data_IF_993923144308
#
_entry.id   IF_993923144308
#
_cell.length_a   1.000
_cell.length_b   1.000
_cell.length_c   1.000
_cell.angle_alpha   90.00
_cell.angle_beta   90.00
_cell.angle_gamma   90.00
#
_symmetry.space_group_name_H-M   'P 1'
#
loop_
_entity.id
_entity.type
_entity.pdbx_description
1 polymer ?
#
# COMPACT_ATOMS: atom_id res chain seq x y z
N UNK A 1 -5.83 -25.33 -13.98
CA UNK A 1 -5.77 -26.29 -12.90
C UNK A 1 -5.06 -26.07 -11.49
N UNK A 2 -3.83 -25.65 -12.05
CA UNK A 2 -2.91 -25.09 -10.79
C UNK A 2 -3.56 -24.12 -9.89
N UNK A 3 -3.85 -22.98 -10.25
CA UNK A 3 -4.54 -22.00 -9.07
C UNK A 3 -5.54 -22.52 -8.28
N UNK A 4 -6.37 -23.28 -8.74
CA UNK A 4 -7.54 -23.43 -7.59
C UNK A 4 -6.77 -24.56 -6.60
N UNK A 5 -5.71 -25.22 -6.65
CA UNK A 5 -5.05 -26.05 -5.64
C UNK A 5 -3.92 -24.78 -4.96
N UNK A 6 -3.37 -23.71 -5.16
CA UNK A 6 -2.56 -22.87 -4.76
C UNK A 6 -3.74 -22.68 -3.74
N UNK A 7 -4.99 -21.77 -4.41
CA UNK A 7 -6.02 -21.60 -2.90
C UNK A 7 -6.43 -22.25 -1.73
N UNK A 8 -6.24 -23.55 -2.00
CA UNK A 8 -6.26 -24.81 -1.34
C UNK A 8 -5.31 -25.03 -0.33
N UNK A 9 -4.29 -24.53 -0.79
CA UNK A 9 -2.83 -24.69 0.36
C UNK A 9 -3.00 -23.48 1.02
N UNK A 10 -3.27 -22.54 0.41
CA UNK A 10 -3.37 -20.95 1.40
C UNK A 10 -4.13 -20.94 2.79
N UNK A 11 -5.50 -21.43 2.26
CA UNK A 11 -6.83 -22.00 3.41
C UNK A 11 -6.16 -22.84 4.70
N UNK A 12 -5.45 -23.60 4.14
CA UNK A 12 -4.58 -24.82 4.92
C UNK A 12 -3.94 -24.48 5.65
N UNK A 13 -2.76 -23.08 5.61
CA UNK A 13 -2.33 -22.38 6.42
C UNK A 13 -2.92 -21.66 7.16
N UNK A 14 -4.37 -20.71 6.55
CA UNK A 14 -5.13 -19.72 7.29
C UNK A 14 -5.41 -20.55 8.35
N UNK A 15 -6.20 -21.88 8.33
CA UNK A 15 -6.48 -22.87 9.28
C UNK A 15 -5.69 -23.78 9.99
N UNK A 16 -4.36 -22.55 10.17
CA UNK A 16 -3.55 -23.37 11.47
C UNK A 16 -2.38 -24.25 10.79
N UNK A 17 -2.51 -25.18 9.71
CA UNK A 17 -1.24 -25.99 9.01
C UNK A 17 -0.21 -25.10 8.80
N UNK A 18 0.97 -25.10 10.02
CA UNK A 18 1.91 -24.43 9.77
C UNK A 18 3.25 -25.36 9.21
N UNK A 19 2.79 -26.13 8.07
CA UNK A 19 4.04 -27.32 7.36
C UNK A 19 4.48 -26.17 6.43
N UNK A 20 6.08 -26.36 6.64
CA UNK A 20 7.11 -26.39 5.68
C UNK A 20 7.27 -26.41 4.61
N UNK A 21 6.68 -27.78 3.97
CA UNK A 21 6.51 -27.93 2.80
C UNK A 21 4.69 -26.81 2.00
N UNK A 22 4.20 -27.49 2.89
CA UNK A 22 2.85 -26.60 2.37
C UNK A 22 3.35 -24.95 2.11
N UNK A 23 4.49 -24.47 2.80
CA UNK A 23 4.78 -22.87 2.84
C UNK A 23 5.43 -23.12 1.14
N UNK A 24 6.69 -23.86 1.09
CA UNK A 24 7.84 -24.22 0.44
C UNK A 24 6.97 -24.19 -1.18
N UNK A 25 5.70 -24.87 -1.46
CA UNK A 25 4.77 -25.20 -2.72
C UNK A 25 3.81 -24.24 -3.07
N UNK A 26 3.92 -23.10 -2.03
CA UNK A 26 2.86 -22.33 -2.94
C UNK A 26 3.88 -21.19 -3.78
N UNK A 27 2.87 -21.06 -4.63
CA UNK A 27 3.39 -20.35 -5.73
C UNK A 27 2.68 -18.73 -5.63
N UNK A 28 3.69 -17.24 -6.14
CA UNK A 28 3.04 -16.61 -6.12
C UNK A 28 3.69 -15.62 -7.15
N UNK A 29 2.88 -14.34 -8.15
CA UNK A 29 3.29 -13.70 -8.93
C UNK A 29 4.73 -12.55 -8.67
N UNK A 30 5.87 -13.23 -9.35
CA UNK A 30 7.22 -11.78 -9.69
C UNK A 30 6.74 -10.97 -10.39
N UNK A 31 6.61 -9.36 -9.75
CA UNK A 31 6.52 -8.48 -10.48
C UNK A 31 8.00 -8.41 -11.40
N UNK A 32 8.67 -8.93 -11.12
CA UNK A 32 10.48 -8.69 -11.77
C UNK A 32 10.49 -9.57 -12.90
N UNK A 33 10.12 -11.03 -12.38
CA UNK A 33 10.44 -12.20 -13.41
C UNK A 33 8.84 -12.54 -14.40
N UNK A 34 7.87 -11.40 -13.83
CA UNK A 34 6.83 -11.73 -14.45
C UNK A 34 5.57 -13.20 -15.04
N UNK A 35 6.39 -14.19 -13.87
CA UNK A 35 5.64 -15.56 -13.69
C UNK A 35 5.84 -15.54 -12.17
N UNK A 36 5.09 -17.12 -11.89
CA UNK A 36 5.00 -17.59 -10.63
C UNK A 36 5.98 -17.96 -10.25
N UNK A 37 6.55 -18.01 -8.95
CA UNK A 37 7.86 -18.09 -8.37
C UNK A 37 7.36 -18.94 -7.12
N UNK A 38 8.20 -19.87 -6.32
CA UNK A 38 8.09 -20.06 -5.03
C UNK A 38 8.51 -18.63 -3.81
N UNK A 39 8.31 -19.26 -2.76
CA UNK A 39 9.29 -18.35 -1.85
C UNK A 39 10.41 -18.82 -1.80
N UNK A 40 10.92 -19.64 -1.92
CA UNK A 40 12.80 -19.82 -1.87
C UNK A 40 13.51 -19.10 -3.28
N UNK A 41 12.70 -19.36 -4.53
CA UNK A 41 13.01 -18.72 -5.70
C UNK A 41 13.28 -17.50 -5.35
N UNK A 42 12.27 -16.81 -4.74
CA UNK A 42 12.07 -15.40 -4.36
C UNK A 42 13.48 -14.84 -3.21
N UNK A 43 13.54 -15.79 -2.58
CA UNK A 43 14.40 -15.43 -1.29
C UNK A 43 15.68 -15.60 -1.97
N UNK A 44 16.21 -16.66 -2.52
CA UNK A 44 17.42 -16.43 -3.50
C UNK A 44 18.07 -16.28 -4.54
N UNK A 45 16.96 -14.86 -4.53
CA UNK A 45 17.82 -13.67 -5.47
C UNK A 45 17.27 -12.24 -4.99
N UNK A 46 17.26 -12.36 -3.81
CA UNK A 46 17.04 -11.04 -2.73
C UNK A 46 18.84 -10.62 -2.38
N UNK A 47 18.39 -9.64 -2.68
CA UNK A 47 19.64 -8.47 -2.54
C UNK A 47 20.24 -8.62 -1.12
N UNK A 48 21.54 -8.56 -0.51
CA UNK A 48 21.81 -9.16 0.81
C UNK A 48 21.55 -8.27 1.98
N UNK A 49 21.13 -6.94 1.01
CA UNK A 49 20.74 -5.37 1.98
C UNK A 49 19.27 -5.43 1.74
N UNK A 50 18.60 -6.18 1.13
CA UNK A 50 16.89 -6.49 1.45
C UNK A 50 16.45 -6.90 2.55
N UNK A 51 15.35 -6.09 3.54
CA UNK A 51 15.24 -6.72 4.64
C UNK A 51 14.18 -7.57 4.59
N UNK A 52 12.78 -6.89 3.35
CA UNK A 52 11.93 -8.03 3.41
C UNK A 52 11.31 -8.38 2.54
N UNK A 53 10.72 -9.11 2.56
CA UNK A 53 9.58 -9.89 1.06
C UNK A 53 8.58 -9.18 1.00
N UNK A 54 8.72 -7.96 -0.48
CA UNK A 54 7.67 -7.33 -0.74
C UNK A 54 6.49 -8.24 -1.09
N UNK A 55 5.46 -7.15 -0.70
CA UNK A 55 3.89 -7.41 -1.95
C UNK A 55 3.23 -6.69 -1.57
N UNK A 56 2.21 -6.67 -2.62
CA UNK A 56 1.11 -5.96 -2.82
C UNK A 56 0.00 -6.94 -3.22
N UNK A 57 -0.94 -6.61 -2.84
CA UNK A 57 -2.64 -7.31 -2.42
C UNK A 57 -3.53 -6.61 -3.27
N UNK A 58 -4.57 -7.24 -4.23
CA UNK A 58 -5.66 -6.73 -4.51
C UNK A 58 -5.98 -7.25 -5.80
N UNK A 59 -6.70 -6.95 -6.55
CA UNK A 59 -7.62 -7.24 -7.58
C UNK A 59 -6.80 -7.82 -9.06
N UNK A 60 -5.94 -7.18 -9.29
CA UNK A 60 -4.98 -7.64 -10.60
C UNK A 60 -3.63 -7.27 -10.67
N UNK A 61 -2.81 -7.92 -11.17
CA UNK A 61 -1.36 -7.87 -11.13
C UNK A 61 -0.83 -6.54 -11.82
N UNK A 62 -1.44 -6.20 -13.22
CA UNK A 62 -1.34 -5.10 -13.56
C UNK A 62 -1.28 -3.82 -13.08
N UNK A 63 -2.33 -3.98 -11.94
CA UNK A 63 -2.40 -2.33 -11.64
C UNK A 63 -1.59 -2.47 -10.13
N UNK A 64 -1.39 -3.56 -9.19
CA UNK A 64 -0.60 -3.74 -8.22
C UNK A 64 0.74 -3.90 -8.81
N UNK A 65 1.42 -4.24 -10.14
CA UNK A 65 2.39 -3.48 -10.32
C UNK A 65 3.03 -1.96 -10.74
N UNK A 66 1.74 -1.28 -10.99
CA UNK A 66 1.77 0.22 -11.02
C UNK A 66 1.37 1.02 -9.50
N UNK A 67 1.33 0.28 -8.72
CA UNK A 67 1.10 1.05 -7.63
C UNK A 67 2.57 2.33 -7.21
N UNK A 68 2.57 3.37 -6.49
CA UNK A 68 3.58 3.62 -6.45
C UNK A 68 4.35 3.28 -5.92
N UNK A 69 3.81 2.79 -4.49
CA UNK A 69 4.82 2.11 -3.53
C UNK A 69 5.53 0.66 -3.78
N UNK A 70 4.75 0.12 -4.60
CA UNK A 70 5.29 -1.31 -5.94
C UNK A 70 6.34 -1.08 -6.54
N UNK A 71 6.34 0.16 -7.47
CA UNK A 71 7.38 1.11 -8.35
C UNK A 71 8.17 1.35 -7.59
N UNK A 72 8.54 2.03 -6.62
CA UNK A 72 9.54 2.41 -5.56
C UNK A 72 10.52 1.00 -5.18
N UNK A 73 10.00 0.43 -4.82
CA UNK A 73 10.32 -1.18 -4.46
C UNK A 73 11.53 -1.68 -5.40
N UNK A 74 10.62 -1.45 -6.73
CA UNK A 74 11.37 -2.30 -7.64
C UNK A 74 12.30 -0.98 -8.36
N UNK A 75 12.08 0.05 -8.26
CA UNK A 75 13.28 1.06 -8.40
C UNK A 75 14.66 0.48 -7.41
N UNK A 76 14.14 0.47 -6.51
CA UNK A 76 15.25 0.23 -5.80
C UNK A 76 16.25 -1.17 -6.30
N UNK A 77 15.42 -1.89 -7.47
CA UNK A 77 16.15 -3.14 -8.00
C UNK A 77 15.25 -4.58 -6.63
N UNK A 78 14.49 -4.06 -6.07
CA UNK A 78 13.85 -5.60 -5.66
C UNK A 78 12.56 -6.02 -6.30
N UNK A 79 12.24 -7.38 -5.84
CA UNK A 79 10.70 -7.92 -6.30
C UNK A 79 9.67 -7.73 -5.74
N UNK A 80 8.88 -8.17 -6.57
CA UNK A 80 7.25 -7.50 -5.45
C UNK A 80 6.50 -8.60 -5.86
N UNK A 81 5.97 -9.34 -4.94
CA UNK A 81 5.25 -10.14 -5.14
C UNK A 81 3.86 -10.07 -5.32
N UNK A 82 2.96 -9.79 -6.40
CA UNK A 82 1.85 -9.56 -6.51
C UNK A 82 0.58 -10.70 -6.40
N UNK A 83 -0.28 -10.25 -5.04
CA UNK A 83 -1.39 -11.31 -4.56
C UNK A 83 -2.27 -10.58 -4.59
N UNK A 84 -3.10 -11.71 -5.76
CA UNK A 84 -4.41 -11.34 -6.06
C UNK A 84 -5.86 -12.64 -5.63
N UNK A 85 -5.05 -13.56 -5.09
CA UNK A 85 -6.66 -14.38 -3.71
C UNK A 85 -6.99 -13.14 -2.82
N UNK A 86 -8.02 -13.43 -2.49
CA UNK A 86 -8.25 -12.83 -1.11
C UNK A 86 -7.90 -13.66 0.11
N UNK A 87 -7.51 -14.95 0.14
CA UNK A 87 -6.81 -15.50 1.04
C UNK A 87 -5.22 -15.31 1.16
N UNK A 88 -4.95 -14.76 0.48
CA UNK A 88 -2.82 -14.61 -0.04
C UNK A 88 -2.34 -13.50 1.19
N UNK A 89 -2.87 -12.68 1.19
CA UNK A 89 -2.29 -11.90 2.39
C UNK A 89 -2.89 -12.35 3.77
N UNK A 90 -4.16 -12.85 4.28
CA UNK A 90 -3.95 -13.55 5.39
C UNK A 90 -3.02 -14.69 6.19
N UNK A 91 -2.89 -15.75 4.68
CA UNK A 91 -1.87 -16.60 4.53
C UNK A 91 -0.49 -16.11 4.99
N UNK A 92 0.05 -14.61 4.41
CA UNK A 92 1.40 -14.46 4.62
C UNK A 92 1.28 -13.81 6.03
N UNK A 93 0.37 -13.26 6.31
CA UNK A 93 0.28 -12.69 8.04
C UNK A 93 0.22 -14.16 8.90
N UNK A 94 0.01 -15.14 8.79
CA UNK A 94 -0.33 -16.17 9.78
C UNK A 94 1.04 -16.71 9.78
N UNK A 95 2.16 -16.76 8.37
CA UNK A 95 3.35 -17.17 8.28
C UNK A 95 4.42 -16.26 8.91
N UNK A 96 4.28 -15.35 8.32
CA UNK A 96 5.00 -13.72 9.30
C UNK A 96 6.38 -14.00 8.57
N UNK A 97 7.12 -14.66 7.96
CA UNK A 97 8.22 -14.85 8.25
C UNK A 97 8.85 -16.16 7.33
N UNK A 98 9.73 -16.12 6.57
CA UNK A 98 10.28 -16.81 5.38
C UNK A 98 11.82 -17.36 6.29
N UNK A 99 12.30 -18.60 5.77
CA UNK A 99 13.69 -18.59 6.44
C UNK A 99 14.58 -18.29 5.32
N UNK A 100 15.85 -17.03 5.68
CA UNK A 100 16.78 -16.95 4.90
C UNK A 100 18.48 -17.08 5.72
N UNK A 101 19.22 -17.87 4.91
CA UNK A 101 20.69 -17.32 5.10
C UNK A 101 21.00 -15.89 4.94
N UNK A 102 21.59 -15.53 6.17
CA UNK A 102 22.62 -14.29 5.88
C UNK A 102 23.77 -14.94 4.77
N UNK A 103 24.51 -13.52 4.10
CA UNK A 103 25.63 -13.51 3.94
C UNK A 103 26.96 -14.40 4.20
N UNK A 104 26.97 -15.35 5.52
CA UNK A 104 27.83 -15.47 6.24
C UNK A 104 27.29 -17.06 6.40
N UNK A 105 26.22 -17.52 5.77
CA UNK A 105 25.71 -18.76 5.81
C UNK A 105 25.23 -19.22 7.07
N UNK A 106 24.41 -18.05 7.88
CA UNK A 106 23.62 -18.55 8.96
C UNK A 106 22.83 -18.30 9.11
N UNK A 107 21.76 -19.23 10.05
CA UNK A 107 20.22 -19.24 9.51
C UNK A 107 19.61 -18.62 10.07
N UNK A 108 18.31 -17.68 9.28
CA UNK A 108 18.09 -16.49 9.69
C UNK A 108 16.47 -16.79 9.42
N UNK A 109 15.48 -15.67 9.62
CA UNK A 109 14.58 -15.25 8.85
C UNK A 109 14.34 -14.17 8.27
N UNK A 110 13.58 -13.54 7.06
CA UNK A 110 13.49 -12.26 6.34
C UNK A 110 11.33 -12.46 6.75
N UNK A 111 11.08 -11.43 6.97
CA UNK A 111 9.91 -10.74 7.16
C UNK A 111 8.96 -10.34 5.85
N UNK A 112 7.50 -11.10 5.69
CA UNK A 112 6.84 -10.03 4.70
C UNK A 112 6.54 -8.94 5.07
N UNK A 113 6.73 -8.01 4.05
CA UNK A 113 5.92 -6.03 3.89
C UNK A 113 5.21 -5.86 3.12
N UNK A 114 4.14 -5.64 3.59
CA UNK A 114 3.03 -4.73 2.47
C UNK A 114 3.12 -3.49 1.71
N UNK A 115 3.63 -3.78 0.75
CA UNK A 115 4.25 -2.11 0.20
C UNK A 115 3.00 -0.95 0.28
N UNK A 116 1.98 -1.61 0.74
CA UNK A 116 1.01 -0.34 1.20
C UNK A 116 1.07 0.04 2.61
N UNK A 117 1.86 -0.56 3.92
CA UNK A 117 2.00 -0.17 4.99
C UNK A 117 3.04 0.97 5.42
N UNK A 118 2.26 1.94 6.38
CA UNK A 118 3.39 3.14 6.81
C UNK A 118 4.64 2.96 6.07
N UNK A 119 5.58 1.69 6.91
CA UNK A 119 6.63 2.65 6.90
C UNK A 119 7.49 0.85 6.23
N UNK A 120 8.09 1.18 4.89
CA UNK A 120 8.69 0.80 3.91
C UNK A 120 10.04 -0.21 4.32
N UNK A 121 10.89 0.36 4.98
CA UNK A 121 11.90 0.03 5.45
C UNK A 121 13.30 0.53 4.29
N UNK A 122 12.75 0.83 3.45
CA UNK A 122 13.64 1.47 2.28
C UNK A 122 14.07 3.17 2.45
N UNK A 123 13.67 4.06 3.29
CA UNK A 123 13.76 5.30 3.35
C UNK A 123 15.32 5.55 4.33
N UNK A 124 15.93 6.18 4.05
CA UNK A 124 17.36 6.80 5.29
C UNK A 124 16.31 7.17 6.09
N UNK A 125 17.67 7.90 7.48
CA UNK A 125 16.41 8.14 8.52
C UNK A 125 16.50 9.63 8.09
N UNK A 126 17.65 10.33 7.41
CA UNK A 126 17.57 11.26 6.52
C UNK A 126 16.06 11.68 5.83
N UNK A 127 15.91 10.79 4.77
CA UNK A 127 14.55 11.35 4.24
C UNK A 127 13.26 11.11 5.19
N UNK A 128 13.18 10.22 6.13
CA UNK A 128 11.94 9.99 7.08
C UNK A 128 11.93 11.17 7.86
N UNK A 129 13.10 11.72 8.54
CA UNK A 129 12.97 13.59 9.48
C UNK A 129 13.08 14.54 8.55
N UNK A 130 13.31 14.39 6.99
CA UNK A 130 13.29 15.57 6.33
C UNK A 130 11.21 15.22 6.01
N UNK A 131 10.31 14.19 5.70
CA UNK A 131 9.03 13.84 5.52
C UNK A 131 8.48 14.61 6.73
N UNK A 132 8.84 14.07 7.96
CA UNK A 132 8.34 14.21 9.39
C UNK A 132 8.22 16.13 9.66
N UNK A 133 9.53 16.70 9.49
CA UNK A 133 9.83 17.79 9.52
C UNK A 133 8.81 18.71 8.20
N UNK A 134 8.36 18.25 7.42
CA UNK A 134 7.92 18.83 6.43
C UNK A 134 6.71 18.73 6.64
N UNK A 135 6.15 17.41 7.15
CA UNK A 135 4.85 17.37 7.53
C UNK A 135 4.22 18.30 9.01
N UNK A 136 5.41 18.12 9.25
CA UNK A 136 4.89 19.52 10.59
C UNK A 136 4.78 20.92 10.27
N UNK A 137 5.98 21.56 9.39
CA UNK A 137 5.65 22.75 8.63
C UNK A 137 4.54 23.01 8.19
N UNK A 138 3.60 22.01 7.56
CA UNK A 138 2.57 22.06 7.00
C UNK A 138 1.55 21.09 7.79
N UNK A 139 1.37 21.08 8.99
CA UNK A 139 0.51 20.92 9.98
C UNK A 139 -0.71 21.05 10.07
N UNK A 140 -1.41 23.01 9.75
CA UNK A 140 -2.50 23.21 9.13
C UNK A 140 -3.15 23.23 8.03
N UNK A 141 -2.51 23.02 7.25
CA UNK A 141 -3.47 22.28 5.71
C UNK A 141 -3.78 21.05 5.71
N UNK A 142 -2.77 20.20 6.39
CA UNK A 142 -3.01 19.03 6.77
C UNK A 142 -3.91 18.07 7.55
N UNK A 143 -3.70 18.61 8.74
CA UNK A 143 -5.00 18.96 9.88
C UNK A 143 -6.62 19.58 8.89
N UNK A 144 -6.59 20.38 8.22
CA UNK A 144 -8.20 20.98 7.43
C UNK A 144 -8.07 20.08 6.00
N UNK A 145 -7.21 19.46 5.84
CA UNK A 145 -7.43 18.24 4.99
C UNK A 145 -8.19 16.94 5.17
N UNK A 146 -7.46 16.55 6.31
CA UNK A 146 -8.08 15.51 7.38
C UNK A 146 -9.82 16.16 8.16
N UNK A 147 -9.90 16.98 8.13
CA UNK A 147 -11.42 17.34 9.31
C UNK A 147 -12.11 17.65 7.53
N UNK A 148 -11.66 18.08 6.52
CA UNK A 148 -12.35 18.20 5.50
C UNK A 148 -12.81 16.76 4.82
N UNK A 149 -12.14 15.57 4.99
CA UNK A 149 -12.18 14.24 4.77
C UNK A 149 -13.04 13.85 5.68
N UNK A 150 -13.85 14.30 6.86
CA UNK A 150 -14.22 13.39 7.94
C UNK A 150 -14.44 12.32 8.30
N UNK A 151 -13.46 11.87 8.91
CA UNK A 151 -12.75 10.53 9.05
C UNK A 151 -12.89 9.41 8.30
N UNK A 152 -12.56 9.57 7.13
CA UNK A 152 -12.30 8.65 6.16
C UNK A 152 -10.37 8.29 6.08
N UNK A 153 -9.71 9.37 6.56
CA UNK A 153 -8.59 9.07 7.07
C UNK A 153 -8.02 9.55 8.38
N UNK A 154 -7.05 8.57 8.93
CA UNK A 154 -6.42 8.75 10.08
C UNK A 154 -5.62 9.56 10.15
N UNK A 155 -4.65 10.19 9.54
CA UNK A 155 -4.01 11.08 8.82
C UNK A 155 -3.75 12.01 7.84
N UNK A 156 -3.14 13.11 7.65
CA UNK A 156 -2.55 13.57 6.17
C UNK A 156 -0.75 13.57 6.35
N UNK A 157 -0.26 13.61 5.29
CA UNK A 157 1.24 13.86 5.74
C UNK A 157 1.91 13.59 4.43
N UNK A 158 3.28 14.18 4.51
CA UNK A 158 4.30 14.27 3.43
C UNK A 158 4.49 12.43 3.07
N UNK A 159 4.34 12.24 1.73
CA UNK A 159 4.95 10.55 1.21
C UNK A 159 6.27 11.04 1.46
N UNK A 160 7.58 9.74 1.45
CA UNK A 160 8.53 8.88 1.15
C UNK A 160 8.23 8.50 -0.57
N UNK A 161 7.52 7.80 -0.89
CA UNK A 161 7.14 7.45 -1.78
C UNK A 161 6.77 7.38 -3.22
N UNK A 162 6.35 8.96 -3.13
CA UNK A 162 5.80 9.51 -4.27
C UNK A 162 6.88 10.32 -5.13
N UNK A 163 6.91 9.32 -6.57
CA UNK A 163 7.43 10.11 -7.34
C UNK A 163 6.85 11.35 -8.09
N UNK A 164 6.04 10.39 -8.97
CA UNK A 164 5.18 11.36 -10.03
C UNK A 164 3.71 11.76 -9.58
N UNK A 165 2.96 10.85 -8.93
CA UNK A 165 2.22 10.60 -8.42
C UNK A 165 1.19 12.00 -7.06
N UNK A 166 0.47 12.76 -7.71
CA UNK A 166 0.22 13.61 -6.23
C UNK A 166 -0.13 13.16 -4.62
N UNK A 167 -0.86 11.83 -5.12
CA UNK A 167 -1.13 11.09 -3.37
C UNK A 167 -1.41 9.50 -3.63
N UNK A 168 -1.14 8.84 -2.84
CA UNK A 168 -1.50 7.69 -2.42
C UNK A 168 -2.09 7.10 -1.17
N UNK A 169 -2.92 6.05 -0.73
CA UNK A 169 -3.01 5.68 0.28
C UNK A 169 -2.24 4.85 1.41
N UNK A 170 -2.18 4.83 2.19
CA UNK A 170 -1.05 3.53 3.15
C UNK A 170 -1.75 3.32 4.29
N UNK A 171 -1.75 2.16 4.84
CA UNK A 171 -2.36 1.73 6.19
C UNK A 171 -1.50 1.92 7.08
N UNK A 172 -1.64 2.37 8.84
CA UNK A 172 -1.38 2.28 9.49
C UNK A 172 -2.10 1.21 10.37
N UNK A 173 -0.89 0.27 11.32
CA UNK A 173 -1.43 -0.90 11.74
C UNK A 173 -1.22 -2.37 10.94
N UNK A 174 -1.86 -3.20 11.56
CA UNK A 174 -1.93 -4.61 11.04
C UNK A 174 -2.73 -4.92 10.19
N UNK A 175 -3.79 -4.19 10.53
CA UNK A 175 -5.05 -4.32 8.83
C UNK A 175 -4.83 -3.43 7.64
N UNK A 176 -4.56 -4.57 6.81
CA UNK A 176 -4.58 -3.69 5.34
C UNK A 176 -5.84 -3.31 4.46
N UNK A 177 -5.18 -2.19 3.84
CA UNK A 177 -6.65 -1.50 3.19
C UNK A 177 -7.36 -2.80 2.14
N UNK A 178 -6.84 -3.81 1.63
CA UNK A 178 -6.98 -4.74 0.79
C UNK A 178 -7.68 -6.27 1.65
N UNK A 179 -7.08 -6.02 3.43
CA UNK A 179 -7.76 -7.34 3.95
C UNK A 179 -8.99 -6.83 4.33
N UNK A 180 -9.22 -4.76 4.37
CA UNK A 180 -10.72 -3.97 4.91
C UNK A 180 -11.59 -4.72 3.85
N UNK A 181 -10.79 -4.47 2.67
CA UNK A 181 -11.98 -4.99 1.21
C UNK A 181 -12.49 -6.06 1.53
N UNK A 182 -11.60 -6.97 1.89
CA UNK A 182 -12.16 -8.33 1.86
C UNK A 182 -12.75 -8.80 2.98
N UNK A 183 -12.96 -8.47 4.15
CA UNK A 183 -13.21 -8.57 5.08
C UNK A 183 -14.78 -7.54 5.34
N UNK A 184 -14.99 -6.58 4.69
CA UNK A 184 -16.62 -6.02 4.22
C UNK A 184 -17.58 -6.77 3.62
N UNK A 185 -16.65 -7.75 3.00
CA UNK A 185 -17.75 -8.31 1.90
C UNK A 185 -18.52 -9.24 3.02
N UNK A 186 -17.78 -9.34 4.23
CA UNK A 186 -18.28 -10.87 5.04
C UNK A 186 -19.09 -10.59 5.97
N UNK A 187 -20.54 -11.36 6.04
CA UNK A 187 -21.54 -11.05 7.19
C UNK A 187 -21.10 -11.00 8.69
N UNK A 188 -21.41 -9.63 9.01
CA UNK A 188 -21.00 -9.57 10.69
C UNK A 188 -19.17 -8.74 10.70
N UNK A 189 -19.05 -8.41 9.48
CA UNK A 189 -17.72 -7.93 9.71
C UNK A 189 -17.78 -5.99 9.01
N UNK A 190 -19.19 -5.64 9.48
CA UNK A 190 -19.33 -4.06 9.60
C UNK A 190 -18.73 -4.03 10.04
N UNK A 191 -17.81 -2.56 9.78
CA UNK A 191 -17.41 -1.52 10.99
C UNK A 191 -15.74 -1.96 11.03
N UNK A 192 -15.26 -3.28 9.89
CA UNK A 192 -13.74 -3.71 10.21
C UNK A 192 -13.05 -2.35 9.20
N UNK A 193 -12.20 -1.41 9.75
CA UNK A 193 -11.63 -0.22 8.81
C UNK A 193 -10.61 -0.58 9.37
N UNK A 194 -9.17 -0.12 8.09
CA UNK A 194 -8.35 -0.06 8.09
C UNK A 194 -7.45 1.97 8.80
N UNK A 195 -6.78 1.72 9.59
CA UNK A 195 -6.45 3.22 9.66
C UNK A 195 -5.78 3.57 8.38
N UNK A 196 -6.33 4.57 7.63
CA UNK A 196 -5.79 5.00 6.27
C UNK A 196 -5.05 6.16 6.45
N UNK A 197 -4.50 6.30 5.63
CA UNK A 197 -3.13 7.48 5.91
C UNK A 197 -3.15 8.00 4.08
N UNK A 198 -3.95 9.23 4.13
CA UNK A 198 -3.14 10.02 2.58
C UNK A 198 -2.11 11.09 2.62
N UNK A 199 -1.25 10.10 1.63
CA UNK A 199 0.30 10.60 1.71
C UNK A 199 0.17 11.40 0.51
N UNK A 200 0.63 13.00 0.30
CA UNK A 200 0.80 13.92 -0.31
C UNK A 200 2.38 13.48 -0.78
N UNK A 201 2.98 13.87 -2.16
CA UNK A 201 4.03 14.50 -2.69
C UNK A 201 4.30 15.68 -2.61
N UNK A 202 5.02 16.22 -1.60
CA UNK A 202 5.15 17.72 -1.47
C UNK A 202 5.94 18.54 -3.01
N UNK A 203 6.46 17.92 -3.94
CA UNK A 203 6.96 18.40 -4.71
C UNK A 203 6.12 18.38 -6.02
N UNK A 204 4.89 18.06 -6.12
CA UNK A 204 3.66 17.60 -7.47
C UNK A 204 3.59 18.90 -7.45
N UNK A 205 2.88 19.90 -8.46
CA UNK A 205 1.81 21.28 -8.72
C UNK A 205 1.41 21.36 -7.46
N UNK A 206 0.24 20.41 -7.85
CA UNK A 206 -0.86 20.19 -6.91
C UNK A 206 -0.85 20.62 -4.88
N UNK A 207 0.47 20.31 -5.19
CA UNK A 207 0.36 20.45 -3.05
C UNK A 207 0.73 22.37 -2.90
N UNK A 208 1.53 22.92 -4.43
CA UNK A 208 1.13 24.62 -3.93
C UNK A 208 0.13 25.04 -4.46
N UNK A 209 -0.82 24.58 -5.00
CA UNK A 209 -2.54 24.77 -4.93
C UNK A 209 -3.46 24.73 -3.77
N UNK A 210 -2.77 23.80 -3.04
CA UNK A 210 -3.18 23.63 -1.84
C UNK A 210 -3.06 24.38 -0.75
N UNK A 211 -1.99 24.85 -0.66
CA UNK A 211 -1.22 25.29 -0.11
C UNK A 211 -1.43 27.33 -0.28
N UNK A 212 -1.59 27.40 -1.57
CA UNK A 212 -2.21 28.53 -2.09
C UNK A 212 -4.06 28.91 -1.62
N UNK A 213 -5.02 27.54 -1.28
CA UNK A 213 -5.82 27.75 -1.20
C UNK A 213 -6.32 27.71 0.48
N UNK A 214 -5.47 27.41 1.16
CA UNK A 214 -5.56 27.41 2.65
C UNK A 214 -4.68 29.21 2.76
N UNK A 215 -3.49 29.51 2.62
CA UNK A 215 -3.66 30.85 2.55
C UNK A 215 -4.36 31.72 2.68
N UNK A 216 -5.20 31.40 1.04
CA UNK A 216 -6.43 32.39 1.01
C UNK A 216 -7.53 32.39 2.35
N UNK A 217 -7.61 30.86 3.05
CA UNK A 217 -8.60 30.99 3.73
C UNK A 217 -9.65 30.47 2.79
N UNK A 218 -9.50 30.18 1.83
CA UNK A 218 -10.77 29.52 0.89
C UNK A 218 -10.96 28.03 1.13
N UNK A 219 -11.55 27.97 2.34
CA UNK A 219 -12.22 26.35 3.26
C UNK A 219 -12.84 25.19 1.52
N UNK A 220 -14.02 26.02 1.25
CA UNK A 220 -14.60 25.28 -0.08
C UNK A 220 -13.63 24.94 -1.09
N UNK A 221 -12.42 25.63 -1.27
CA UNK A 221 -11.62 24.86 -2.47
C UNK A 221 -10.88 24.25 -1.57
N UNK A 222 -10.63 23.82 -0.61
CA UNK A 222 -9.35 23.08 -0.05
C UNK A 222 -10.36 21.57 -0.22
N UNK A 223 -11.45 21.76 0.76
CA UNK A 223 -12.43 20.75 0.75
C UNK A 223 -12.73 20.26 -0.38
N UNK A 224 -13.16 20.57 -1.74
CA UNK A 224 -13.52 19.92 -3.03
C UNK A 224 -11.98 19.43 -3.39
N UNK A 225 -10.57 20.03 -2.72
CA UNK A 225 -9.44 19.14 -3.50
C UNK A 225 -9.27 18.40 -2.65
N UNK A 226 -9.44 18.21 -1.66
CA UNK A 226 -8.66 17.13 -0.31
C UNK A 226 -9.61 16.14 -1.08
N UNK A 227 -11.34 16.31 -1.15
CA UNK A 227 -11.53 15.05 -1.69
C UNK A 227 -11.72 14.33 -3.15
N UNK A 228 -11.12 15.47 -4.17
CA UNK A 228 -10.52 14.67 -5.23
C UNK A 228 -9.47 14.25 -4.77
N UNK A 229 -8.81 14.12 -4.07
CA UNK A 229 -7.27 13.85 -4.24
C UNK A 229 -7.15 12.90 -3.43
N UNK A 230 -8.37 12.37 -2.54
CA UNK A 230 -8.65 11.41 -1.76
C UNK A 230 -9.56 9.66 -2.73
N UNK A 231 -10.34 10.80 -3.49
CA UNK A 231 -11.20 9.66 -4.45
C UNK A 231 -9.74 9.06 -5.74
N UNK A 232 -9.11 10.34 -5.99
CA UNK A 232 -7.57 9.51 -6.80
C UNK A 232 -6.66 8.47 -6.20
N UNK A 233 -6.49 8.74 -5.28
CA UNK A 233 -5.67 7.63 -4.08
C UNK A 233 -6.59 6.33 -4.24
N UNK A 234 -7.94 6.58 -3.91
CA UNK A 234 -8.65 5.45 -3.78
C UNK A 234 -8.85 4.32 -5.42
N UNK A 235 -8.62 4.52 -6.29
CA UNK A 235 -8.52 4.62 -7.79
C UNK A 235 -7.52 3.92 -7.43
N UNK A 236 -6.22 4.84 -7.25
CA UNK A 236 -4.99 3.99 -7.53
C UNK A 236 -4.98 3.01 -7.08
N UNK A 237 -5.41 2.53 -5.57
CA UNK A 237 -5.43 1.34 -4.74
C UNK A 237 -6.92 0.36 -5.05
N UNK A 238 -7.62 0.48 -5.95
CA UNK A 238 -8.79 0.16 -6.98
C UNK A 238 -10.01 -0.32 -5.82
N UNK A 239 -10.08 1.17 -4.83
CA UNK A 239 -11.47 1.14 -4.15
C UNK A 239 -12.45 1.73 -4.88
N UNK A 240 -13.31 1.37 -4.71
CA UNK A 240 -14.63 2.05 -5.23
C UNK A 240 -14.53 3.71 -4.47
N UNK A 241 -14.45 4.60 -5.23
CA UNK A 241 -14.89 6.23 -5.38
C UNK A 241 -16.70 5.93 -4.49
N UNK A 242 -16.14 6.60 -3.55
CA UNK A 242 -17.89 6.77 -2.06
C UNK A 242 -19.48 7.77 -3.62
N UNK A 243 -18.67 8.17 -4.16
CA UNK A 243 -19.57 9.32 -5.31
C UNK A 243 -19.05 9.31 -6.51
N UNK A 244 -19.28 8.60 -7.36
CA UNK A 244 -18.48 8.58 -8.69
C UNK A 244 -19.13 9.90 -9.65
N UNK A 245 -20.52 10.00 -8.82
CA UNK A 245 -21.13 11.14 -9.97
C UNK A 245 -20.30 12.55 -9.52
N UNK A 246 -20.52 12.71 -7.91
CA UNK A 246 -19.73 13.83 -7.67
C UNK A 246 -17.74 14.05 -7.84
N UNK A 247 -17.53 13.02 -7.93
CA UNK A 247 -16.28 12.95 -8.59
C UNK A 247 -15.60 13.37 -9.57
N UNK A 248 -16.91 12.83 -10.98
CA UNK A 248 -16.77 13.37 -12.57
C UNK A 248 -17.19 14.63 -12.14
N UNK A 249 -18.07 15.41 -11.41
CA UNK A 249 -18.66 16.78 -11.75
C UNK A 249 -17.33 17.33 -11.31
N UNK A 250 -16.94 17.40 -10.00
CA UNK A 250 -15.96 17.54 -9.78
C UNK A 250 -14.52 17.73 -10.57
N UNK A 251 -14.03 16.87 -10.83
CA UNK A 251 -13.14 16.85 -12.21
C UNK A 251 -13.04 17.40 -13.43
N UNK A 252 -14.58 17.74 -13.83
CA UNK A 252 -14.90 18.77 -14.91
C UNK A 252 -15.18 19.98 -15.06
N UNK A 253 -15.36 20.29 -13.54
CA UNK A 253 -15.31 21.86 -12.98
C UNK A 253 -13.86 22.25 -13.14
N UNK A 254 -12.53 21.09 -12.87
CA UNK A 254 -11.28 22.16 -13.08
C UNK A 254 -10.77 22.15 -14.59
N UNK A 255 -11.95 21.95 -15.50
CA UNK A 255 -11.20 22.23 -17.14
C UNK A 255 -12.32 23.34 -17.70
N UNK A 256 -12.53 24.14 -17.01
CA UNK A 256 -13.69 25.40 -16.67
C UNK A 256 -12.84 26.85 -16.60
#
# INVERSE_FOLDING_TARGET
>A
MAIVHMKKLRLMVVRGQKDALLRDLMLFWSAKEQKMVTLQEYVDKMPAEQKYIYFAAGDSTDRLAKLPAAELVMDKGYDVLLLTEDVDEFCLQILRTYPRKDAEGKDGTVEFKNVNSGDLGLETEEEKKAAEDATAENKNLFDAMKDALDGKVKEVKVSTRLKDHPVCLSADGPLSIEMEKVLSKQPGSEGVKSDKVLELNVNHPVFTVLKAAQEAGDTEKLKKYSALLYAQAQLIEGLPVDDPAAYAEAVCSLMQ
#
